data_IF_126608566870
#
_entry.id   IF_126608566870
#
_cell.length_a   1.000
_cell.length_b   1.000
_cell.length_c   1.000
_cell.angle_alpha   90.00
_cell.angle_beta   90.00
_cell.angle_gamma   90.00
#
_symmetry.space_group_name_H-M   'P 1'
#
loop_
_entity.id
_entity.type
_entity.pdbx_description
1 polymer ?
#
# COMPACT_ATOMS: atom_id res chain seq x y z
N UNK A 1 -52.15 -34.94 -11.32
CA UNK A 1 -51.08 -34.66 -12.10
C UNK A 1 -51.31 -33.36 -12.84
N UNK A 2 -52.43 -32.83 -13.58
CA UNK A 2 -52.04 -31.33 -13.54
C UNK A 2 -51.22 -30.18 -13.04
N UNK A 3 -51.56 -30.22 -12.00
CA UNK A 3 -50.95 -29.31 -10.75
C UNK A 3 -49.39 -29.45 -10.50
N UNK A 4 -48.54 -30.60 -10.56
CA UNK A 4 -47.30 -30.94 -10.81
C UNK A 4 -46.60 -30.91 -11.90
N UNK A 5 -47.50 -30.82 -13.01
CA UNK A 5 -46.86 -30.42 -14.25
C UNK A 5 -46.94 -28.53 -13.80
N UNK A 6 -47.44 -27.97 -13.75
CA UNK A 6 -47.14 -26.76 -13.70
C UNK A 6 -46.22 -26.33 -12.69
N UNK A 7 -46.46 -27.05 -11.68
CA UNK A 7 -45.24 -26.63 -10.70
C UNK A 7 -43.63 -26.97 -11.08
N UNK A 8 -43.40 -28.10 -11.99
CA UNK A 8 -42.32 -28.04 -12.91
C UNK A 8 -42.11 -27.75 -13.71
N UNK A 9 -43.39 -27.01 -14.46
CA UNK A 9 -42.58 -26.04 -15.77
C UNK A 9 -42.32 -24.92 -15.28
N UNK A 10 -42.75 -24.21 -13.84
CA UNK A 10 -42.52 -22.60 -13.13
C UNK A 10 -41.02 -23.17 -12.76
N UNK A 11 -40.39 -23.88 -11.74
CA UNK A 11 -39.34 -24.44 -11.89
C UNK A 11 -38.36 -24.21 -13.09
N UNK A 12 -38.63 -25.32 -13.96
CA UNK A 12 -37.71 -24.91 -15.15
C UNK A 12 -37.75 -23.85 -15.68
N UNK A 13 -39.04 -22.65 -16.00
CA UNK A 13 -38.89 -21.04 -16.03
C UNK A 13 -38.14 -20.36 -14.86
N UNK A 14 -38.15 -20.52 -13.53
CA UNK A 14 -37.65 -19.65 -12.98
C UNK A 14 -35.89 -19.85 -12.76
N UNK A 15 -35.76 -21.86 -12.96
CA UNK A 15 -34.46 -22.12 -13.60
C UNK A 15 -33.75 -21.02 -14.51
N UNK A 16 -34.24 -21.40 -15.32
CA UNK A 16 -33.86 -20.40 -16.66
C UNK A 16 -34.04 -19.09 -16.63
N UNK A 17 -34.59 -18.53 -15.54
CA UNK A 17 -34.43 -17.10 -15.41
C UNK A 17 -33.16 -16.71 -14.59
N UNK A 18 -32.93 -17.73 -13.84
CA UNK A 18 -32.13 -17.47 -12.82
C UNK A 18 -30.59 -17.97 -13.58
N UNK A 19 -30.56 -18.84 -14.71
CA UNK A 19 -29.65 -18.81 -15.66
C UNK A 19 -29.07 -17.88 -16.58
N UNK A 20 -30.11 -17.11 -17.01
CA UNK A 20 -29.42 -15.81 -17.74
C UNK A 20 -29.81 -14.79 -17.38
N UNK A 21 -29.83 -14.94 -15.99
CA UNK A 21 -29.22 -13.59 -14.92
C UNK A 21 -28.14 -13.90 -14.07
N UNK A 22 -27.74 -15.02 -14.31
CA UNK A 22 -26.42 -15.60 -13.56
C UNK A 22 -25.29 -15.42 -14.94
N UNK A 23 -25.63 -15.55 -16.23
CA UNK A 23 -24.90 -15.40 -17.13
C UNK A 23 -24.77 -14.27 -17.74
N UNK A 24 -25.67 -12.94 -17.48
CA UNK A 24 -25.97 -11.57 -17.43
C UNK A 24 -25.35 -10.95 -16.49
N UNK A 25 -24.85 -11.37 -14.98
CA UNK A 25 -23.85 -11.08 -13.90
C UNK A 25 -22.74 -11.94 -13.95
N UNK A 26 -22.22 -12.71 -14.96
CA UNK A 26 -20.93 -13.60 -15.10
C UNK A 26 -20.42 -12.71 -16.68
N UNK A 27 -21.42 -12.12 -17.64
CA UNK A 27 -21.17 -11.20 -17.85
C UNK A 27 -20.58 -9.83 -18.53
N UNK A 28 -21.34 -8.89 -16.70
CA UNK A 28 -21.18 -7.71 -16.30
C UNK A 28 -19.98 -8.18 -14.99
N UNK A 29 -19.16 -8.97 -15.24
CA UNK A 29 -17.83 -9.88 -14.18
C UNK A 29 -16.66 -9.23 -15.77
N UNK A 30 -16.35 -8.05 -15.34
CA UNK A 30 -14.92 -7.14 -15.59
C UNK A 30 -14.19 -8.56 -16.74
N UNK A 31 -14.96 -8.23 -17.48
CA UNK A 31 -14.11 -9.03 -19.41
C UNK A 31 -14.00 -7.47 -19.70
N UNK A 32 -12.23 -7.47 -19.26
CA UNK A 32 -11.39 -6.34 -19.60
C UNK A 32 -11.65 -6.81 -21.92
N UNK A 33 -11.62 -5.99 -22.57
CA UNK A 33 -11.45 -6.09 -23.94
C UNK A 33 -10.38 -5.33 -24.51
N UNK A 34 -10.22 -4.82 -25.73
CA UNK A 34 -9.43 -4.41 -26.38
C UNK A 34 -9.27 -2.72 -26.20
N UNK A 35 -11.04 -2.45 -25.94
CA UNK A 35 -11.71 -1.10 -25.08
C UNK A 35 -11.56 -1.06 -23.66
N UNK A 36 -11.39 -1.41 -22.86
CA UNK A 36 -11.78 -2.20 -21.60
C UNK A 36 -10.13 -2.08 -20.48
N UNK A 37 -9.59 -1.08 -19.72
CA UNK A 37 -8.50 -1.62 -18.85
C UNK A 37 -9.56 -1.44 -17.22
N UNK A 38 -8.63 -2.43 -16.97
CA UNK A 38 -9.28 -3.07 -15.35
C UNK A 38 -8.10 -3.17 -14.30
N UNK A 39 -7.91 -2.05 -13.64
CA UNK A 39 -7.06 -1.61 -13.08
C UNK A 39 -7.39 -1.85 -11.48
N UNK A 40 -6.72 -2.72 -10.74
CA UNK A 40 -6.55 -3.32 -9.26
C UNK A 40 -5.57 -2.43 -8.33
N UNK A 41 -5.87 -1.85 -7.46
CA UNK A 41 -5.26 -0.68 -6.30
C UNK A 41 -5.73 -0.56 -5.25
N UNK A 42 -5.06 0.32 -4.22
CA UNK A 42 -4.83 0.39 -3.15
C UNK A 42 -6.49 1.61 -3.28
N UNK A 43 -6.63 1.65 -1.99
CA UNK A 43 -8.19 2.52 -1.81
C UNK A 43 -7.46 4.10 -1.92
N UNK A 44 -8.38 4.79 -1.99
CA UNK A 44 -7.69 6.08 -2.55
C UNK A 44 -6.28 6.90 -2.77
N UNK A 45 -5.93 5.54 -3.84
CA UNK A 45 -4.74 6.12 -4.13
C UNK A 45 -4.29 6.50 -5.70
N UNK A 46 -4.93 7.08 -6.53
CA UNK A 46 -5.00 7.93 -7.79
C UNK A 46 -6.48 9.28 -7.87
N UNK A 47 -6.10 10.33 -8.10
CA UNK A 47 -6.90 10.85 -8.53
C UNK A 47 -7.86 10.70 -9.55
N UNK A 48 -8.96 10.65 -9.00
CA UNK A 48 -10.21 9.98 -9.88
C UNK A 48 -10.32 10.60 -11.20
N UNK A 49 -10.20 12.04 -10.98
CA UNK A 49 -9.95 13.23 -13.00
C UNK A 49 -8.96 12.41 -13.46
N UNK A 50 -7.83 11.93 -13.02
CA UNK A 50 -6.85 11.18 -14.21
C UNK A 50 -7.38 10.24 -14.83
N UNK A 51 -8.39 9.01 -14.23
CA UNK A 51 -8.79 8.15 -14.80
C UNK A 51 -9.64 8.84 -16.14
N UNK A 52 -10.86 9.80 -15.79
CA UNK A 52 -11.48 10.61 -16.84
C UNK A 52 -10.60 11.35 -17.99
N UNK A 53 -9.07 11.55 -17.50
CA UNK A 53 -8.24 12.25 -19.02
C UNK A 53 -7.55 10.56 -19.67
N UNK A 54 -7.55 9.99 -18.86
CA UNK A 54 -6.57 9.01 -19.58
C UNK A 54 -7.98 8.53 -20.70
N UNK A 55 -9.59 8.11 -20.14
CA UNK A 55 -9.94 7.69 -21.17
C UNK A 55 -10.61 9.01 -21.77
N UNK A 56 -10.36 9.48 -22.27
CA UNK A 56 -10.92 10.57 -22.97
C UNK A 56 -9.33 10.79 -24.19
N UNK A 57 -8.63 10.65 -23.94
CA UNK A 57 -7.13 10.57 -24.27
C UNK A 57 -7.09 9.37 -25.34
N UNK A 58 -7.36 8.23 -24.87
CA UNK A 58 -7.11 6.87 -25.15
C UNK A 58 -8.67 6.47 -25.65
N UNK A 59 -9.65 6.92 -25.19
CA UNK A 59 -10.64 6.35 -25.54
C UNK A 59 -10.94 4.78 -24.98
N UNK A 60 -9.82 4.41 -23.99
CA UNK A 60 -10.16 3.02 -23.65
C UNK A 60 -10.88 3.46 -22.32
N UNK A 61 -11.99 2.38 -21.77
CA UNK A 61 -12.76 2.46 -20.51
C UNK A 61 -11.86 2.11 -19.46
N UNK A 62 -11.79 2.71 -18.09
CA UNK A 62 -11.35 2.52 -16.91
C UNK A 62 -12.03 1.81 -16.20
N UNK A 63 -11.96 0.19 -15.85
CA UNK A 63 -12.55 -0.38 -14.50
C UNK A 63 -11.79 -0.19 -13.36
N UNK A 64 -11.90 0.72 -12.48
CA UNK A 64 -11.23 1.14 -10.98
C UNK A 64 -11.52 -0.14 -9.99
N UNK A 65 -11.18 -1.03 -9.71
CA UNK A 65 -11.27 -1.81 -8.41
C UNK A 65 -9.85 -1.71 -7.51
N UNK A 66 -10.38 -2.06 -5.84
CA UNK A 66 -9.54 -1.60 -4.70
C UNK A 66 -9.05 -2.76 -4.17
N UNK A 67 -8.38 -2.97 -2.99
CA UNK A 67 -8.25 -4.17 -2.36
C UNK A 67 -7.31 -3.08 -1.06
N UNK A 68 -7.48 -4.14 -0.07
CA UNK A 68 -6.93 -3.27 1.00
C UNK A 68 -5.93 -3.98 1.77
N UNK A 69 -5.35 -4.98 1.14
CA UNK A 69 -3.84 -5.98 1.55
C UNK A 69 -2.79 -6.69 0.32
N UNK A 70 -2.02 -6.56 0.20
CA UNK A 70 -1.26 -7.73 -0.52
C UNK A 70 -1.28 -8.59 -0.71
N UNK A 71 -1.79 -9.42 0.50
CA UNK A 71 -2.19 -11.18 0.99
C UNK A 71 -3.50 -10.99 -0.12
N UNK A 72 -4.36 -10.48 0.16
CA UNK A 72 -6.09 -10.58 -0.35
C UNK A 72 -6.04 -10.33 -1.98
N UNK A 73 -5.16 -9.08 -2.44
CA UNK A 73 -4.97 -8.99 -3.98
C UNK A 73 -4.26 -10.18 -4.44
N UNK A 74 -3.26 -10.86 -3.87
CA UNK A 74 -1.96 -11.93 -4.26
C UNK A 74 -3.13 -12.91 -4.74
N UNK A 75 -4.48 -13.36 -3.50
CA UNK A 75 -4.74 -14.68 -3.57
C UNK A 75 -5.97 -14.52 -4.64
N UNK A 76 -6.39 -13.42 -4.70
CA UNK A 76 -7.31 -12.89 -6.13
C UNK A 76 -6.52 -12.92 -7.03
N UNK A 77 -5.30 -12.67 -7.63
CA UNK A 77 -4.96 -12.94 -8.45
C UNK A 77 -4.18 -14.51 -8.92
N UNK A 78 -4.12 -15.29 -7.78
CA UNK A 78 -3.71 -16.62 -8.16
C UNK A 78 -4.74 -17.50 -8.18
N UNK A 79 -6.07 -17.07 -8.06
CA UNK A 79 -7.55 -18.05 -8.23
C UNK A 79 -7.89 -17.69 -9.83
N UNK A 80 -7.16 -16.70 -10.63
CA UNK A 80 -7.31 -16.36 -11.98
C UNK A 80 -8.99 -16.44 -12.73
N UNK A 81 -9.81 -16.07 -11.21
CA UNK A 81 -11.18 -15.68 -11.64
C UNK A 81 -11.44 -14.34 -12.38
N UNK A 82 -10.35 -13.51 -12.07
CA UNK A 82 -11.00 -12.15 -12.89
C UNK A 82 -9.71 -12.47 -13.49
N UNK A 83 -10.06 -11.01 -14.61
CA UNK A 83 -8.91 -10.42 -15.32
C UNK A 83 -8.50 -9.37 -14.91
N UNK A 84 -7.40 -8.93 -14.87
CA UNK A 84 -6.74 -7.57 -14.11
C UNK A 84 -5.69 -6.95 -15.04
N UNK A 85 -5.78 -5.92 -15.50
CA UNK A 85 -4.60 -5.61 -16.72
C UNK A 85 -3.55 -4.66 -15.90
N UNK A 86 -3.57 -3.67 -14.83
CA UNK A 86 -2.56 -3.13 -14.11
C UNK A 86 -2.88 -3.67 -12.47
N UNK A 87 -2.22 -3.62 -11.79
CA UNK A 87 -2.13 -4.08 -10.41
C UNK A 87 -1.00 -3.21 -9.62
N UNK A 88 -0.96 -2.81 -8.44
CA UNK A 88 -0.12 -2.15 -7.99
C UNK A 88 0.03 -2.30 -6.79
N UNK A 89 0.85 -3.84 -6.68
CA UNK A 89 1.53 -4.33 -5.23
C UNK A 89 3.10 -3.54 -4.96
N UNK A 90 2.84 -3.75 -3.43
CA UNK A 90 4.12 -3.55 -2.83
C UNK A 90 5.39 -4.74 -3.62
N UNK A 91 6.59 -4.48 -2.68
CA UNK A 91 8.26 -4.73 -3.39
C UNK A 91 8.46 -6.39 -3.11
N UNK A 92 7.85 -6.24 -1.86
CA UNK A 92 8.02 -8.06 -1.34
C UNK A 92 6.84 -8.90 -2.01
N UNK A 93 5.70 -8.05 -2.58
CA UNK A 93 4.60 -9.15 -2.97
C UNK A 93 4.77 -9.53 -4.71
N UNK A 94 5.72 -8.23 -5.52
CA UNK A 94 6.40 -8.48 -6.35
C UNK A 94 7.04 -9.29 -6.68
N UNK A 95 7.87 -9.57 -5.62
CA UNK A 95 9.24 -10.67 -5.43
C UNK A 95 8.13 -11.91 -5.97
N UNK A 96 7.58 -12.41 -4.50
CA UNK A 96 6.45 -13.13 -5.02
C UNK A 96 5.92 -13.92 -5.85
N UNK A 97 5.62 -12.62 -6.54
CA UNK A 97 4.51 -12.42 -7.74
C UNK A 97 5.70 -13.13 -9.57
N UNK A 98 6.98 -12.71 -9.07
CA UNK A 98 7.90 -13.38 -9.99
C UNK A 98 8.34 -14.69 -9.76
N UNK A 99 8.08 -15.22 -8.95
CA UNK A 99 9.02 -16.44 -8.13
C UNK A 99 7.67 -17.62 -9.11
N UNK A 100 6.22 -17.08 -8.34
CA UNK A 100 5.20 -17.73 -9.10
C UNK A 100 4.79 -17.33 -10.43
N UNK A 101 5.96 -16.78 -11.00
CA UNK A 101 5.19 -16.16 -12.75
C UNK A 101 3.76 -15.97 -13.03
N UNK A 102 3.60 -14.75 -12.54
CA UNK A 102 2.45 -14.39 -12.13
C UNK A 102 2.25 -13.12 -13.04
N UNK A 103 3.59 -12.89 -13.71
CA UNK A 103 3.64 -11.31 -14.11
C UNK A 103 4.25 -11.67 -15.94
N UNK A 104 3.92 -10.52 -16.65
CA UNK A 104 4.27 -10.03 -17.87
C UNK A 104 5.62 -9.16 -18.01
N UNK A 105 6.53 -9.58 -18.74
CA UNK A 105 7.98 -8.51 -18.79
C UNK A 105 7.12 -6.89 -18.91
N UNK A 106 7.72 -6.33 -18.38
CA UNK A 106 7.32 -4.77 -19.37
C UNK A 106 7.91 -4.64 -20.52
N UNK A 107 7.38 -4.20 -21.35
CA UNK A 107 8.12 -3.41 -22.57
C UNK A 107 8.78 -2.03 -22.51
N UNK A 108 9.60 -1.95 -21.79
CA UNK A 108 9.93 -0.38 -22.06
C UNK A 108 10.08 0.31 -23.08
N UNK A 109 10.11 -0.11 -24.12
CA UNK A 109 9.92 0.53 -25.68
C UNK A 109 8.60 1.03 -25.68
N UNK A 110 7.42 0.93 -25.18
CA UNK A 110 6.04 1.36 -24.81
C UNK A 110 6.00 2.82 -23.79
N UNK A 111 7.23 2.76 -22.99
CA UNK A 111 7.33 3.46 -21.41
C UNK A 111 8.28 4.82 -22.22
N UNK A 112 8.30 5.50 -22.79
CA UNK A 112 9.09 7.27 -23.18
C UNK A 112 8.88 7.79 -22.45
N UNK A 113 7.95 7.74 -21.06
CA UNK A 113 8.34 8.47 -19.51
C UNK A 113 8.64 7.54 -18.42
N UNK A 114 9.62 6.71 -18.69
CA UNK A 114 10.14 5.90 -18.06
C UNK A 114 11.06 6.91 -17.45
N UNK A 115 11.53 7.45 -18.37
CA UNK A 115 12.95 8.46 -18.29
C UNK A 115 12.99 9.37 -17.22
N UNK A 116 11.52 9.83 -16.81
CA UNK A 116 10.87 10.78 -16.22
C UNK A 116 11.35 10.13 -14.33
N UNK A 117 11.15 8.95 -14.21
CA UNK A 117 11.76 8.43 -13.19
C UNK A 117 13.38 8.73 -12.23
N UNK A 118 13.54 8.93 -11.40
CA UNK A 118 14.56 8.96 -10.67
C UNK A 118 15.51 7.69 -10.69
N UNK A 119 16.76 7.03 -11.15
CA UNK A 119 17.19 6.10 -11.38
C UNK A 119 17.54 5.67 -10.07
N UNK A 120 17.40 6.43 -9.05
CA UNK A 120 17.57 5.79 -7.08
C UNK A 120 16.22 4.40 -7.24
N UNK A 121 15.56 4.70 -7.67
CA UNK A 121 14.06 4.26 -7.55
C UNK A 121 13.86 2.92 -8.93
N UNK A 122 14.88 2.98 -9.49
CA UNK A 122 15.45 1.69 -10.51
C UNK A 122 16.05 0.60 -10.43
N UNK A 123 15.83 -0.30 -11.08
CA UNK A 123 16.84 -1.73 -10.76
C UNK A 123 17.14 -1.72 -9.36
N UNK A 124 16.06 -1.98 -8.75
CA UNK A 124 16.39 -2.70 -7.41
C UNK A 124 16.07 -4.20 -7.06
N UNK A 125 16.59 -4.73 -5.71
CA UNK A 125 16.55 -5.55 -5.81
C UNK A 125 15.58 -7.04 -5.93
N UNK A 126 14.39 -6.03 -5.77
CA UNK A 126 13.15 -7.23 -6.09
C UNK A 126 12.98 -7.45 -7.14
N UNK A 127 13.20 -6.32 -8.09
CA UNK A 127 13.27 -6.27 -9.75
C UNK A 127 14.14 -5.68 -10.34
N UNK A 128 15.05 -6.88 -10.28
CA UNK A 128 16.54 -6.34 -11.47
C UNK A 128 16.13 -5.73 -13.16
N UNK A 129 16.26 -4.54 -13.39
CA UNK A 129 16.36 -3.59 -14.51
C UNK A 129 14.93 -3.51 -14.95
N UNK A 130 13.96 -3.21 -13.59
CA UNK A 130 12.43 -3.08 -13.88
C UNK A 130 12.01 -3.76 -15.08
N UNK A 131 12.23 -5.39 -14.70
CA UNK A 131 11.72 -6.22 -15.51
C UNK A 131 10.25 -6.43 -15.81
N UNK A 132 9.18 -6.00 -14.78
CA UNK A 132 8.53 -6.77 -14.40
C UNK A 132 7.13 -5.73 -13.66
N UNK A 133 7.98 -4.68 -12.91
CA UNK A 133 7.50 -3.18 -12.47
C UNK A 133 7.97 -1.99 -12.98
N UNK A 134 7.24 -1.13 -12.66
CA UNK A 134 7.81 0.50 -12.84
C UNK A 134 6.67 1.19 -11.36
N UNK A 135 7.91 2.10 -11.12
CA UNK A 135 7.78 2.86 -9.42
C UNK A 135 6.55 3.49 -9.81
N UNK A 136 5.92 3.74 -8.59
CA UNK A 136 4.21 4.17 -8.93
C UNK A 136 4.62 5.32 -7.41
N UNK A 137 4.32 4.96 -6.38
CA UNK A 137 4.70 5.44 -4.97
C UNK A 137 5.72 5.35 -3.94
N UNK A 138 6.24 5.50 -3.33
CA UNK A 138 7.16 5.06 -2.10
C UNK A 138 6.73 6.18 -0.80
N UNK A 139 7.40 5.66 0.61
CA UNK A 139 7.54 6.30 1.31
C UNK A 139 7.82 5.95 2.78
N UNK A 140 7.63 6.25 3.90
CA UNK A 140 7.96 5.24 5.03
C UNK A 140 7.12 4.91 5.76
N UNK A 141 7.50 4.05 6.68
CA UNK A 141 6.79 4.09 8.43
C UNK A 141 7.41 5.04 9.39
N UNK A 142 6.49 5.78 10.51
CA UNK A 142 7.29 6.72 11.53
C UNK A 142 5.93 6.92 11.99
N UNK A 143 5.90 7.96 12.74
CA UNK A 143 4.86 8.41 14.22
C UNK A 143 4.72 9.86 13.79
N UNK A 144 3.60 10.14 13.63
CA UNK A 144 2.46 11.31 13.70
C UNK A 144 1.91 12.03 14.93
N UNK A 145 1.83 13.07 15.41
CA UNK A 145 1.73 12.95 16.55
C UNK A 145 1.68 14.99 16.66
N UNK A 146 0.81 15.04 18.01
CA UNK A 146 0.63 16.38 18.05
C UNK A 146 1.79 16.74 19.67
N UNK A 147 2.67 17.75 19.21
CA UNK A 147 3.46 17.73 20.02
C UNK A 147 3.12 18.62 21.18
N UNK A 148 2.19 19.76 20.67
CA UNK A 148 1.37 20.10 22.49
C UNK A 148 0.81 19.39 23.34
N UNK A 149 0.32 17.90 22.94
CA UNK A 149 -0.42 17.28 23.46
C UNK A 149 0.42 15.96 24.40
N UNK A 150 1.73 16.05 24.11
CA UNK A 150 2.93 15.01 25.02
C UNK A 150 4.05 15.93 25.74
N UNK A 151 4.80 15.46 26.36
CA UNK A 151 5.87 16.18 26.72
C UNK A 151 7.15 16.30 25.94
N UNK A 152 7.52 17.62 26.10
CA UNK A 152 8.58 18.05 25.05
C UNK A 152 9.92 17.02 25.01
N UNK A 153 10.22 15.86 26.19
CA UNK A 153 11.41 15.22 25.75
C UNK A 153 11.16 14.39 25.01
N UNK A 154 10.06 13.70 24.48
CA UNK A 154 9.36 12.91 23.33
C UNK A 154 9.29 13.67 22.09
N UNK A 155 9.81 13.02 21.33
CA UNK A 155 10.47 13.84 19.67
C UNK A 155 10.33 12.56 18.70
N UNK A 156 10.46 11.76 18.94
CA UNK A 156 9.94 10.32 18.18
C UNK A 156 11.47 10.28 17.19
N UNK A 157 12.77 10.84 17.61
CA UNK A 157 13.67 10.79 17.23
C UNK A 157 14.12 9.00 17.40
N UNK A 158 13.14 8.14 18.10
CA UNK A 158 13.43 6.95 18.66
C UNK A 158 12.44 6.33 18.75
N UNK A 159 12.43 5.07 18.35
CA UNK A 159 11.56 4.08 18.66
C UNK A 159 10.63 3.87 20.10
N UNK A 160 11.84 3.98 20.87
CA UNK A 160 11.78 3.79 22.59
C UNK A 160 10.84 4.94 22.64
N UNK A 161 10.78 6.09 22.05
CA UNK A 161 9.66 7.29 22.86
C UNK A 161 8.26 6.69 23.06
N UNK A 162 8.69 5.73 22.37
CA UNK A 162 6.70 5.02 22.29
C UNK A 162 6.64 4.10 23.63
N UNK A 163 7.64 4.10 24.45
CA UNK A 163 7.48 3.15 25.70
C UNK A 163 7.44 4.57 27.08
N UNK A 164 7.67 5.94 26.61
CA UNK A 164 7.49 6.36 27.62
C UNK A 164 6.08 6.42 28.56
N UNK A 165 6.27 6.33 29.84
CA UNK A 165 5.16 6.28 30.59
C UNK A 165 3.76 6.99 30.53
N UNK A 166 4.05 8.46 29.85
CA UNK A 166 3.57 9.50 29.92
C UNK A 166 2.59 9.67 28.36
N UNK A 167 3.15 8.64 27.68
CA UNK A 167 1.66 8.19 26.73
C UNK A 167 1.06 6.94 26.98
N UNK A 168 0.83 6.56 28.21
CA UNK A 168 -0.27 5.89 28.39
C UNK A 168 -1.92 6.32 27.94
N UNK A 169 -1.99 4.80 26.89
CA UNK A 169 -3.16 4.48 26.42
C UNK A 169 -3.76 5.91 25.07
N UNK A 170 -2.81 6.42 24.56
CA UNK A 170 -2.30 7.52 23.61
C UNK A 170 -2.02 7.03 22.04
N UNK A 171 -1.42 6.26 22.07
CA UNK A 171 -1.04 5.39 20.73
C UNK A 171 -1.52 4.49 20.30
N UNK A 172 -2.00 4.99 19.05
CA UNK A 172 -2.47 3.82 17.99
C UNK A 172 -1.50 3.56 17.40
N UNK A 173 -1.71 2.50 16.66
CA UNK A 173 -0.58 1.53 16.26
C UNK A 173 -1.53 1.12 14.64
N UNK A 174 -1.09 0.90 13.65
CA UNK A 174 -0.88 0.04 12.24
C UNK A 174 -1.54 -1.01 12.69
N UNK A 175 -2.49 -1.26 11.85
CA UNK A 175 -3.14 -2.93 11.94
C UNK A 175 -2.31 -3.26 10.60
N UNK A 176 -0.93 -3.63 10.76
CA UNK A 176 0.18 -4.39 10.02
C UNK A 176 0.85 -5.30 10.86
N UNK A 177 1.03 -6.20 10.55
CA UNK A 177 1.73 -7.44 11.46
C UNK A 177 3.24 -6.89 10.77
N UNK A 178 4.17 -6.71 9.36
CA UNK A 178 5.15 -6.55 9.53
C UNK A 178 5.45 -4.63 9.75
N UNK A 179 4.61 -3.98 9.74
CA UNK A 179 5.00 -2.45 10.87
C UNK A 179 5.22 -2.87 12.16
N UNK A 180 4.26 -3.38 12.76
CA UNK A 180 4.39 -3.42 14.33
C UNK A 180 5.38 -4.18 15.07
N UNK A 181 5.56 -5.16 14.11
CA UNK A 181 6.72 -6.45 14.47
C UNK A 181 7.99 -5.50 13.97
N UNK A 182 7.96 -4.60 13.21
CA UNK A 182 9.00 -4.16 11.97
C UNK A 182 9.56 -3.37 12.88
N UNK A 183 8.73 -2.28 13.74
CA UNK A 183 8.76 -1.09 14.82
C UNK A 183 9.37 -1.71 15.71
N UNK A 184 9.54 -3.11 16.18
CA UNK A 184 9.74 -3.87 17.67
C UNK A 184 11.45 -3.74 17.10
N UNK A 185 11.30 -4.69 16.07
CA UNK A 185 12.68 -4.53 15.45
C UNK A 185 13.72 -3.68 15.29
N UNK A 186 13.39 -2.88 14.76
CA UNK A 186 14.30 -1.82 14.94
C UNK A 186 14.54 -0.92 16.29
N UNK A 187 13.45 -1.03 17.44
CA UNK A 187 13.68 -0.37 18.44
C UNK A 187 15.08 -1.32 19.05
N UNK A 188 15.14 -2.41 18.90
CA UNK A 188 15.79 -3.54 19.33
C UNK A 188 16.94 -3.36 18.65
N UNK A 189 17.27 -2.76 17.53
CA UNK A 189 18.68 -2.16 16.59
C UNK A 189 18.49 -3.73 15.93
N UNK A 190 17.61 -4.59 15.80
CA UNK A 190 17.47 -5.62 14.50
C UNK A 190 16.92 -5.17 13.57
N UNK A 191 17.08 -5.98 12.10
CA UNK A 191 16.59 -5.99 10.78
C UNK A 191 15.21 -5.73 10.95
N UNK A 192 14.54 -5.44 9.88
CA UNK A 192 12.91 -5.32 9.81
C UNK A 192 12.52 -6.86 8.97
N UNK A 193 13.69 -7.40 8.33
CA UNK A 193 13.84 -8.62 7.63
C UNK A 193 14.00 -9.91 8.46
N UNK A 194 14.52 -9.62 10.19
CA UNK A 194 14.71 -10.96 10.65
C UNK A 194 14.21 -12.19 10.90
N UNK A 195 15.02 -13.26 10.93
CA UNK A 195 15.06 -15.03 10.79
C UNK A 195 15.05 -15.16 11.48
N UNK A 196 15.20 -14.63 13.05
CA UNK A 196 16.01 -15.19 14.26
C UNK A 196 14.40 -15.29 15.60
N UNK A 197 14.47 -16.57 15.41
CA UNK A 197 13.03 -16.70 16.49
C UNK A 197 13.31 -15.93 17.77
N UNK A 198 14.85 -15.94 18.38
CA UNK A 198 15.16 -15.37 19.49
C UNK A 198 14.82 -13.28 19.32
N UNK A 199 15.43 -13.23 18.13
CA UNK A 199 15.11 -11.84 17.79
C UNK A 199 13.35 -11.40 18.34
N UNK A 200 11.99 -12.48 17.31
CA UNK A 200 11.02 -12.01 17.30
C UNK A 200 10.46 -12.35 18.78
N UNK A 201 11.10 -13.08 19.50
CA UNK A 201 10.59 -13.93 21.14
C UNK A 201 10.97 -12.47 22.07
N UNK A 202 12.29 -12.06 21.58
CA UNK A 202 12.70 -10.83 22.38
C UNK A 202 11.78 -9.05 21.95
N UNK A 203 11.53 -8.96 21.03
CA UNK A 203 10.59 -8.37 20.45
C UNK A 203 8.86 -8.56 20.56
N UNK A 204 8.21 -9.48 21.01
CA UNK A 204 6.79 -9.95 21.42
C UNK A 204 6.80 -9.36 22.69
N UNK A 205 7.97 -9.50 23.72
CA UNK A 205 8.22 -9.35 25.10
C UNK A 205 8.11 -7.75 25.30
N UNK A 206 8.92 -7.19 24.49
CA UNK A 206 8.87 -5.63 24.27
C UNK A 206 7.71 -5.04 23.37
N UNK A 207 7.31 -5.33 22.90
CA UNK A 207 5.55 -5.36 22.17
C UNK A 207 4.74 -5.28 23.57
N UNK A 208 4.20 -6.28 24.35
CA UNK A 208 3.70 -6.46 25.40
C UNK A 208 4.16 -5.43 26.42
N UNK A 209 4.99 -4.89 26.53
CA UNK A 209 5.70 -4.22 27.90
C UNK A 209 4.94 -2.86 27.09
N UNK A 210 4.51 -2.44 25.78
CA UNK A 210 3.92 -1.44 25.16
C UNK A 210 1.98 -0.85 25.87
N UNK A 211 2.08 -2.58 26.04
CA UNK A 211 0.26 -2.67 26.32
C UNK A 211 -0.31 -1.39 26.68
N UNK A 212 0.71 -0.65 27.89
CA UNK A 212 0.10 0.41 28.68
C UNK A 212 -0.60 1.53 28.12
N UNK A 213 0.64 2.10 26.64
CA UNK A 213 0.76 3.39 26.24
C UNK A 213 -0.42 2.68 25.15
N UNK A 214 -0.84 1.80 24.18
CA UNK A 214 -1.54 1.86 23.20
C UNK A 214 -3.09 1.50 23.56
N UNK A 215 -4.05 2.42 22.55
CA UNK A 215 -4.99 2.80 22.95
C UNK A 215 -5.74 1.41 21.96
N UNK A 216 -5.57 1.23 20.63
CA UNK A 216 -6.26 0.93 19.46
C UNK A 216 -5.02 0.38 18.50
N UNK A 217 -5.31 -0.63 17.78
CA UNK A 217 -4.58 -1.10 16.64
C UNK A 217 -5.72 -0.90 15.41
N UNK A 218 -5.52 0.26 14.61
CA UNK A 218 -6.68 0.24 13.43
C UNK A 218 -5.93 0.10 12.30
N UNK A 219 -6.81 0.45 11.10
CA UNK A 219 -6.34 0.90 9.81
C UNK A 219 -6.25 2.96 9.71
N UNK A 220 -6.63 3.13 8.36
CA UNK A 220 -7.45 4.75 7.93
C UNK A 220 -8.45 4.89 8.97
N UNK A 221 -8.91 5.02 9.87
CA UNK A 221 -9.53 5.09 10.51
C UNK A 221 -8.81 6.10 11.32
N UNK A 222 -7.60 5.80 11.58
CA UNK A 222 -6.58 6.83 12.62
C UNK A 222 -7.02 8.38 12.36
N UNK A 223 -6.35 8.00 10.72
CA UNK A 223 -6.86 9.58 10.27
C UNK A 223 -7.57 10.50 10.36
N UNK A 224 -8.97 10.35 10.48
CA UNK A 224 -9.95 11.60 11.39
C UNK A 224 -9.72 11.47 12.83
N UNK A 225 -9.36 10.84 13.22
CA UNK A 225 -8.80 10.71 14.67
C UNK A 225 -7.56 11.96 15.10
N UNK A 226 -6.85 11.72 14.14
CA UNK A 226 -5.57 12.72 14.62
C UNK A 226 -6.22 14.08 14.04
N UNK A 227 -6.71 14.30 12.88
CA UNK A 227 -7.10 15.14 12.00
C UNK A 227 -7.84 16.17 13.05
N UNK A 228 -8.67 15.40 14.18
CA UNK A 228 -9.41 15.94 14.67
C UNK A 228 -8.70 16.76 16.34
N UNK A 229 -7.97 15.53 16.52
CA UNK A 229 -7.54 15.45 17.87
C UNK A 229 -7.59 14.31 18.85
N UNK A 230 -8.30 13.80 18.61
CA UNK A 230 -9.22 12.76 18.96
C UNK A 230 -7.95 11.77 19.43
N UNK A 231 -6.94 11.56 18.72
CA UNK A 231 -5.72 11.10 19.01
C UNK A 231 -4.55 11.84 19.15
N UNK A 232 -3.54 11.30 19.93
CA UNK A 232 -2.64 12.13 20.20
C UNK A 232 -1.15 12.11 19.13
N UNK A 233 -0.76 10.75 19.39
CA UNK A 233 0.02 9.41 18.80
C UNK A 233 -0.32 8.75 17.80
N UNK A 234 0.11 8.44 16.47
CA UNK A 234 -0.41 7.14 15.80
C UNK A 234 0.99 6.76 14.85
N UNK A 235 1.60 5.59 14.60
CA UNK A 235 2.52 4.59 13.62
C UNK A 235 1.65 4.84 12.57
N UNK A 236 1.98 5.07 11.69
CA UNK A 236 1.65 5.20 10.12
C UNK A 236 2.48 5.30 9.53
N UNK A 237 1.71 5.11 7.99
CA UNK A 237 2.76 5.52 6.74
C UNK A 237 2.88 6.93 6.43
N UNK A 238 3.83 7.62 6.14
CA UNK A 238 4.04 8.61 5.96
C UNK A 238 3.14 9.66 4.61
N UNK A 239 2.40 8.90 3.78
CA UNK A 239 1.23 9.54 3.05
C UNK A 239 -0.10 9.78 3.57
N UNK A 240 -0.34 8.97 4.84
CA UNK A 240 -1.12 8.99 5.72
C UNK A 240 -0.92 10.43 6.94
N UNK A 241 0.29 10.38 7.36
CA UNK A 241 1.02 11.56 7.97
C UNK A 241 0.96 12.83 7.20
N UNK A 242 0.96 13.28 6.34
CA UNK A 242 1.25 14.03 4.80
C UNK A 242 -0.31 14.64 5.10
N UNK A 243 -1.22 13.69 4.31
CA UNK A 243 -2.66 14.25 4.27
C UNK A 243 -3.16 14.58 5.97
N UNK A 244 -2.86 14.10 6.96
CA UNK A 244 -3.42 14.13 8.48
C UNK A 244 -2.69 16.21 8.74
N UNK A 245 -1.51 15.69 8.52
CA UNK A 245 -0.71 17.11 8.72
C UNK A 245 -1.33 18.54 7.78
N UNK A 246 -2.03 18.34 6.58
CA UNK A 246 -2.50 18.99 5.44
C UNK A 246 -3.71 19.70 6.16
N UNK A 247 -4.23 18.79 6.60
CA UNK A 247 -5.60 19.38 7.90
C UNK A 247 -5.76 20.35 8.94
N UNK A 248 -4.49 19.59 9.49
CA UNK A 248 -4.04 19.92 10.82
C UNK A 248 -2.59 20.24 11.22
N UNK A 249 -2.45 21.65 11.27
CA UNK A 249 -0.85 21.81 11.17
C UNK A 249 -0.43 21.95 12.65
N UNK A 250 -1.21 21.34 13.83
CA UNK A 250 -0.62 21.31 14.69
C UNK A 250 0.32 19.91 14.93
N UNK A 251 0.21 19.24 13.59
CA UNK A 251 0.76 17.85 13.91
C UNK A 251 1.87 17.52 13.01
N UNK A 252 2.48 16.72 13.91
CA UNK A 252 4.00 16.62 13.25
C UNK A 252 4.66 15.02 12.87
N UNK A 253 5.64 14.88 11.87
CA UNK A 253 5.70 13.11 11.60
C UNK A 253 7.38 13.21 11.77
N UNK A 254 7.75 11.80 12.50
CA UNK A 254 8.57 11.94 12.32
C UNK A 254 8.84 10.26 12.49
N UNK A 255 10.36 9.78 11.35
CA UNK A 255 11.03 8.45 11.13
C UNK A 255 12.13 8.61 12.16
N UNK A 256 11.95 7.33 12.99
CA UNK A 256 12.95 7.29 13.81
C UNK A 256 14.51 7.07 13.51
N UNK A 257 15.57 7.59 14.04
CA UNK A 257 16.74 7.28 13.69
C UNK A 257 17.59 6.25 13.69
N UNK A 258 16.79 5.04 14.53
CA UNK A 258 17.16 3.50 14.29
C UNK A 258 17.00 3.01 13.03
N UNK A 259 15.91 3.14 12.17
CA UNK A 259 15.62 3.08 11.06
C UNK A 259 13.94 2.97 11.07
N UNK A 260 13.69 2.41 9.80
CA UNK A 260 12.42 2.05 9.91
C UNK A 260 12.34 1.53 8.28
N UNK A 261 11.02 1.09 7.89
CA UNK A 261 10.40 0.24 6.47
C UNK A 261 10.59 2.09 5.31
N UNK A 262 11.38 1.66 4.94
CA UNK A 262 11.25 2.00 2.70
C UNK A 262 10.09 1.51 2.39
N UNK A 263 9.33 1.48 1.55
CA UNK A 263 8.16 0.84 1.01
C UNK A 263 8.23 1.38 -0.41
N UNK A 264 8.02 0.50 -1.17
CA UNK A 264 7.88 0.66 -2.77
C UNK A 264 6.33 -0.33 -3.23
N UNK A 265 5.87 1.00 -4.01
CA UNK A 265 4.63 0.36 -4.41
C UNK A 265 5.14 0.77 -6.16
N UNK A 266 4.49 0.00 -6.86
CA UNK A 266 4.45 -0.55 -7.96
C UNK A 266 3.68 -1.23 -9.42
N UNK A 267 3.53 -0.26 -10.07
CA UNK A 267 2.46 -0.56 -11.17
C UNK A 267 3.43 -2.13 -11.77
N UNK A 268 2.07 -3.07 -12.05
CA UNK A 268 2.83 -4.24 -12.80
C UNK A 268 1.66 -4.96 -14.08
N UNK A 269 1.61 -5.99 -14.54
CA UNK A 269 0.65 -6.66 -15.26
C UNK A 269 0.50 -7.66 -15.45
N UNK A 270 -0.26 -8.37 -14.62
CA UNK A 270 -0.76 -9.65 -14.77
C UNK A 270 -1.02 -10.97 -16.10
N UNK A 271 -0.22 -11.37 -15.45
CA UNK A 271 0.02 -12.43 -17.03
C UNK A 271 -1.78 -13.01 -17.34
N UNK A 272 -2.53 -12.73 -16.36
CA UNK A 272 -4.55 -12.65 -16.55
C UNK A 272 -4.99 -11.55 -17.81
N UNK A 273 -4.02 -10.74 -17.78
CA UNK A 273 -4.16 -8.87 -18.40
C UNK A 273 -4.41 -9.44 -19.75
N UNK A 274 -5.71 -9.28 -20.24
CA UNK A 274 -6.82 -9.17 -21.87
C UNK A 274 -6.30 -7.95 -22.68
N UNK A 275 -5.58 -6.81 -22.08
CA UNK A 275 -5.49 -5.69 -22.45
C UNK A 275 -4.19 -5.34 -21.92
N UNK A 276 -2.96 -6.10 -22.46
CA UNK A 276 -1.48 -5.73 -22.07
C UNK A 276 -1.02 -4.09 -22.98
N UNK A 277 -1.92 -3.90 -23.86
CA UNK A 277 -1.56 -2.96 -24.53
C UNK A 277 -1.90 -1.53 -24.08
N UNK A 278 -3.61 -1.42 -23.48
CA UNK A 278 -3.61 -0.49 -22.44
C UNK A 278 -3.05 -0.84 -21.07
N UNK A 279 -2.85 -1.21 -20.72
CA UNK A 279 -1.80 -1.50 -19.77
C UNK A 279 -0.38 -0.44 -19.43
N UNK A 280 0.17 -0.84 -20.72
CA UNK A 280 1.42 0.03 -20.72
C UNK A 280 0.92 1.93 -21.25
N UNK A 281 -0.26 1.77 -21.98
CA UNK A 281 -0.46 3.15 -22.08
C UNK A 281 -0.73 3.83 -21.11
N UNK A 282 -1.61 3.06 -20.07
CA UNK A 282 -2.05 3.77 -18.53
C UNK A 282 -0.84 3.83 -17.93
N UNK A 283 0.28 2.91 -18.01
CA UNK A 283 1.64 2.67 -16.52
C UNK A 283 2.20 4.32 -17.91
N UNK A 284 2.72 4.00 -18.59
CA UNK A 284 3.10 5.27 -19.93
C UNK A 284 2.07 6.65 -18.93
N UNK A 285 1.21 6.90 -18.81
CA UNK A 285 0.50 7.91 -18.72
C UNK A 285 0.70 8.45 -17.29
N UNK A 286 0.69 7.64 -16.65
CA UNK A 286 0.99 7.80 -14.83
C UNK A 286 2.17 8.61 -14.39
N UNK A 287 3.27 7.70 -15.46
CA UNK A 287 4.54 8.23 -15.57
C UNK A 287 4.88 9.59 -16.45
N UNK A 288 3.38 10.36 -17.06
CA UNK A 288 4.08 11.60 -17.57
C UNK A 288 4.11 12.74 -16.17
N UNK A 289 5.42 13.66 -16.11
CA UNK A 289 5.08 14.43 -15.14
C UNK A 289 3.94 15.25 -14.45
N UNK A 290 3.44 15.87 -15.42
CA UNK A 290 2.51 16.22 -14.69
C UNK A 290 1.11 15.30 -14.27
N UNK A 291 0.92 14.34 -15.09
CA UNK A 291 0.00 13.35 -14.35
C UNK A 291 0.50 12.59 -13.12
N UNK A 292 2.11 12.75 -12.84
CA UNK A 292 2.20 12.45 -11.46
C UNK A 292 2.34 13.51 -10.65
N UNK A 293 2.76 14.54 -10.84
CA UNK A 293 2.59 15.87 -9.89
C UNK A 293 0.96 16.02 -9.54
N UNK A 294 0.62 15.94 -10.27
CA UNK A 294 -1.22 16.13 -9.83
C UNK A 294 -1.64 14.67 -8.91
N UNK A 295 -1.37 13.68 -9.15
CA UNK A 295 -1.81 12.48 -8.85
C UNK A 295 -1.09 12.61 -7.40
N UNK A 296 0.30 13.04 -7.03
CA UNK A 296 0.66 13.12 -5.91
C UNK A 296 0.23 14.22 -4.86
N UNK A 297 0.32 15.39 -5.19
CA UNK A 297 -0.93 16.44 -4.99
C UNK A 297 -2.20 16.13 -4.21
N UNK A 298 -2.66 15.06 -4.80
CA UNK A 298 -4.03 14.69 -4.53
C UNK A 298 -4.00 13.91 -3.27
N UNK A 299 -3.24 12.45 -3.63
CA UNK A 299 -2.66 11.54 -2.83
C UNK A 299 -1.88 11.76 -1.44
N UNK A 300 -0.61 12.71 -1.21
CA UNK A 300 -0.07 12.74 -0.59
C UNK A 300 0.81 12.01 -0.57
N UNK A 301 1.22 10.75 -1.21
CA UNK A 301 2.34 10.59 -1.52
C UNK A 301 3.27 10.49 -1.76
N UNK A 302 5.15 10.61 -1.61
CA UNK A 302 6.03 10.58 -2.47
C UNK A 302 6.04 10.11 -3.68
N UNK A 303 6.62 10.74 -4.57
CA UNK A 303 6.60 9.90 -5.95
C UNK A 303 8.17 10.13 -6.57
N UNK A 304 8.73 8.95 -7.36
CA UNK A 304 9.73 8.96 -7.75
C UNK A 304 10.10 9.38 -9.04
N UNK A 305 9.23 10.04 -9.93
CA UNK A 305 9.00 10.75 -10.61
C UNK A 305 9.90 11.51 -10.19
N UNK A 306 10.63 12.02 -10.52
CA UNK A 306 12.22 13.07 -10.66
C UNK A 306 11.62 14.51 -11.54
N UNK A 307 11.14 14.16 -13.07
CA UNK A 307 10.69 15.26 -13.33
C UNK A 307 8.84 15.85 -12.99
N UNK A 308 8.54 15.25 -12.49
CA UNK A 308 7.43 15.61 -11.87
C UNK A 308 7.20 16.16 -10.09
N UNK A 309 8.93 16.29 -9.19
CA UNK A 309 9.39 16.98 -8.41
C UNK A 309 9.32 18.49 -9.21
N UNK A 310 10.01 19.08 -10.14
CA UNK A 310 9.96 20.14 -10.38
C UNK A 310 8.21 20.99 -10.48
N UNK A 311 7.27 20.18 -10.70
CA UNK A 311 6.23 20.34 -10.62
C UNK A 311 5.58 20.95 -9.40
N UNK A 312 5.94 20.44 -8.25
CA UNK A 312 4.91 20.48 -7.14
C UNK A 312 5.65 21.64 -6.34
N UNK A 313 5.29 21.46 -5.21
CA UNK A 313 5.38 22.73 -4.32
C UNK A 313 6.89 22.40 -3.79
N UNK A 314 8.03 23.58 -3.53
CA UNK A 314 9.22 23.43 -3.20
C UNK A 314 8.84 22.86 -1.90
N UNK A 315 8.41 23.15 -0.84
CA UNK A 315 7.85 22.82 0.30
C UNK A 315 7.97 21.52 0.65
N UNK A 316 6.98 20.85 -0.21
CA UNK A 316 6.84 19.69 0.05
C UNK A 316 7.91 18.68 -0.62
N UNK A 317 8.53 19.21 -1.69
CA UNK A 317 9.68 18.37 -2.11
C UNK A 317 11.23 18.39 -1.43
N UNK A 318 11.40 19.39 -0.74
CA UNK A 318 12.28 19.51 0.47
C UNK A 318 11.76 19.07 2.20
N UNK A 319 10.28 18.36 1.55
CA UNK A 319 10.45 18.39 3.70
C UNK A 319 11.32 17.42 3.44
N UNK A 320 12.06 16.71 3.96
CA UNK A 320 12.77 15.13 4.40
C UNK A 320 11.93 14.73 5.56
N UNK A 321 11.12 14.74 6.07
CA UNK A 321 9.88 14.16 6.38
C UNK A 321 8.72 12.83 5.62
N UNK A 322 8.69 13.42 4.52
CA UNK A 322 8.37 13.08 3.28
C UNK A 322 9.09 12.65 2.32
N UNK A 323 9.87 13.38 1.78
CA UNK A 323 11.15 13.22 0.64
C UNK A 323 12.68 13.36 1.71
N UNK A 324 12.96 12.24 2.53
CA UNK A 324 14.12 11.76 3.50
C UNK A 324 15.30 11.87 1.78
N UNK A 325 16.66 12.80 2.92
CA UNK A 325 17.94 12.68 2.01
C UNK A 325 18.46 11.51 1.65
N UNK A 326 19.47 10.90 0.92
CA UNK A 326 19.96 9.85 1.21
C UNK A 326 20.76 9.68 2.32
N UNK A 327 21.74 10.76 3.05
CA UNK A 327 21.74 10.29 4.25
C UNK A 327 20.83 10.06 5.15
N UNK A 328 20.00 10.14 5.08
CA UNK A 328 19.02 9.75 5.96
C UNK A 328 17.65 8.53 5.80
N UNK A 329 18.16 8.17 4.49
CA UNK A 329 17.53 7.03 4.07
C UNK A 329 18.73 5.64 4.59
N UNK A 330 19.56 5.65 5.09
CA UNK A 330 20.83 4.45 5.12
C UNK A 330 20.38 3.74 6.16
N UNK A 331 19.64 4.14 7.18
CA UNK A 331 18.97 3.22 7.84
C UNK A 331 17.43 2.84 7.86
N UNK A 332 16.96 3.39 6.62
CA UNK A 332 15.67 2.72 5.88
C UNK A 332 16.04 1.27 5.17
N UNK A 333 15.07 0.38 5.60
CA UNK A 333 15.19 -0.53 5.27
C UNK A 333 13.73 -1.25 3.89
N UNK A 334 14.32 -1.86 3.11
CA UNK A 334 13.04 -2.09 2.53
C UNK A 334 12.73 -3.80 3.26
N UNK A 335 11.28 -4.05 2.88
CA UNK A 335 10.97 -5.33 3.06
C UNK A 335 11.33 -6.48 2.03
N UNK A 336 11.68 -7.44 2.23
CA UNK A 336 12.10 -8.52 1.67
C UNK A 336 10.91 -9.77 2.09
N UNK A 337 11.12 -10.41 0.76
CA UNK A 337 9.95 -11.74 1.13
C UNK A 337 10.48 -12.68 1.78
N UNK A 338 9.90 -12.51 3.07
CA UNK A 338 10.08 -14.06 3.89
C UNK A 338 9.71 -15.40 3.98
N UNK A 339 9.07 -15.00 2.56
CA UNK A 339 7.74 -16.88 2.36
C UNK A 339 7.18 -16.70 3.42
N UNK A 340 6.28 -17.96 3.34
CA UNK A 340 4.84 -18.01 3.79
C UNK A 340 5.00 -18.41 5.23
N UNK A 341 6.40 -19.07 5.48
CA UNK A 341 6.20 -19.90 6.62
C UNK A 341 6.58 -18.82 7.88
N UNK A 342 7.46 -17.98 7.49
CA UNK A 342 8.18 -17.22 8.32
C UNK A 342 6.89 -15.80 8.17
N UNK A 343 6.34 -15.56 7.09
CA UNK A 343 5.37 -14.51 6.96
C UNK A 343 3.60 -14.80 8.04
N UNK A 344 3.92 -15.84 8.14
CA UNK A 344 3.01 -17.17 8.75
C UNK A 344 3.44 -16.69 10.84
N UNK A 345 4.63 -16.59 11.29
CA UNK A 345 5.82 -16.38 12.07
C UNK A 345 5.19 -15.06 12.93
N UNK A 346 5.53 -14.25 11.80
CA UNK A 346 5.22 -12.87 11.89
C UNK A 346 3.60 -11.96 12.54
N UNK A 347 2.67 -12.66 11.94
CA UNK A 347 1.15 -12.50 11.79
C UNK A 347 0.81 -13.68 13.11
N UNK A 348 1.22 -14.58 13.56
CA UNK A 348 1.04 -15.03 14.84
C UNK A 348 1.81 -14.01 16.13
N UNK A 349 2.94 -13.82 16.25
CA UNK A 349 3.49 -12.38 17.00
C UNK A 349 2.42 -11.77 16.98
N UNK A 350 2.11 -10.76 15.76
CA UNK A 350 1.52 -9.71 15.79
C UNK A 350 0.15 -10.04 16.33
N UNK A 351 -0.61 -11.31 16.14
CA UNK A 351 -1.84 -11.45 16.76
C UNK A 351 -1.78 -11.58 18.73
N UNK A 352 -0.79 -12.37 18.55
CA UNK A 352 -0.60 -12.59 20.23
C UNK A 352 -0.25 -11.56 20.88
N UNK A 353 0.70 -10.16 20.15
CA UNK A 353 0.85 -9.15 20.96
C UNK A 353 -0.80 -8.63 21.22
N UNK A 354 -1.76 -8.41 20.04
CA UNK A 354 -3.13 -7.90 19.85
C UNK A 354 -3.71 -8.18 21.11
N UNK A 355 -3.64 -9.95 21.52
CA UNK A 355 -4.60 -10.82 22.05
C UNK A 355 -4.14 -10.50 24.14
N UNK A 356 -3.10 -9.75 23.97
CA UNK A 356 -2.70 -9.18 25.06
C UNK A 356 -2.79 -7.35 25.52
N UNK A 357 -3.42 -7.06 24.21
CA UNK A 357 -4.38 -5.48 24.70
C UNK A 357 -5.66 -5.86 25.39
N UNK A 358 -5.57 -5.47 27.09
CA UNK A 358 -7.21 -5.56 27.55
C UNK A 358 -7.67 -4.16 27.41
#
# INVERSE_FOLDING_TARGET
MKSLIHIMLAIVIACGLLSFVASKLEATGSTGGEDTLVVYNWGEYIDPSLIEQFEKETGISVIYETYDSNEAMLTKIRQGGSTYDVVVPSEYTIETMIKEDLLIEIDHSKLPNLKNIDPYFLDLPFDPKNKYSVPYFWGTVGVVYNPNEIPKHITFDSWDDLWDPALKNKVFLVDGAREVIGMGLNSLGYSLNSRDENELDEVLEKLKALNGNVKAIIGDEVTPLMINNEATVAVTFSGQAADMMSENEELNYAVPSEGSNLWFDNMVIPKTSSNVDGAHQFINFMLDAKVAAQNADYVGYAIPNKAAWELLDEEVVNDERFYPREESRKNLEVYENLGLELLGTYNEYFLEFKMSLN
#
